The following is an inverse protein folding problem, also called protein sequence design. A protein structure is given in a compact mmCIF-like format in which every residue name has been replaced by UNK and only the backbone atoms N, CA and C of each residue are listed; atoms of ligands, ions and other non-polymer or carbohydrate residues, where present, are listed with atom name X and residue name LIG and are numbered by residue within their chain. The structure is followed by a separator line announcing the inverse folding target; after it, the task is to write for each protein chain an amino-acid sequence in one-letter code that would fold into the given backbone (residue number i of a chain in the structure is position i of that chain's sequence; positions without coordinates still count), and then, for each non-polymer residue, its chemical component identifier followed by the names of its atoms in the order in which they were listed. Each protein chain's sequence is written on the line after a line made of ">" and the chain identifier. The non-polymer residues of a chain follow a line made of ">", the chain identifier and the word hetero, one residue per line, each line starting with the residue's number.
data_IF_633030781957
#
_entry.id   IF_633030781957
#
_cell.length_a   1.000
_cell.length_b   1.000
_cell.length_c   1.000
_cell.angle_alpha   90.00
_cell.angle_beta   90.00
_cell.angle_gamma   90.00
#
_symmetry.space_group_name_H-M   'P 1'
#
loop_
_entity.id
_entity.type
_entity.pdbx_description
1 polymer ?
#
# COMPACT_ATOMS: atom_id res chain seq x y z
N UNK A 1 -36.63 76.46 21.99
CA UNK A 1 -36.10 76.47 21.36
C UNK A 1 -34.82 75.86 21.28
N UNK A 2 -34.41 75.10 19.97
CA UNK A 2 -33.15 75.33 18.88
C UNK A 2 -31.96 75.05 19.06
N UNK A 3 -31.44 74.26 18.20
CA UNK A 3 -30.70 74.05 17.33
C UNK A 3 -30.04 72.90 17.30
N UNK A 4 -29.83 71.65 16.83
CA UNK A 4 -29.05 71.94 14.90
C UNK A 4 -27.77 72.28 15.19
N UNK A 5 -26.74 71.14 14.87
CA UNK A 5 -25.98 71.23 14.38
C UNK A 5 -25.51 70.05 14.15
N UNK A 6 -25.47 68.88 13.10
CA UNK A 6 -24.34 69.19 12.22
C UNK A 6 -22.50 68.54 12.42
N UNK A 7 -22.25 68.17 12.00
CA UNK A 7 -21.29 67.95 10.74
C UNK A 7 -20.33 66.61 11.17
N UNK A 8 -19.95 65.92 10.01
CA UNK A 8 -18.61 65.77 9.23
C UNK A 8 -18.27 64.18 9.98
N UNK A 9 -18.38 63.02 9.43
CA UNK A 9 -17.24 62.20 8.91
C UNK A 9 -16.40 63.07 8.28
N UNK A 10 -14.92 62.57 7.93
CA UNK A 10 -14.63 61.30 7.17
C UNK A 10 -13.19 61.02 7.44
N UNK A 11 -13.19 59.53 7.56
CA UNK A 11 -11.83 59.22 7.39
C UNK A 11 -12.20 57.28 7.05
N UNK A 12 -12.25 57.02 6.76
CA UNK A 12 -12.32 55.65 5.66
C UNK A 12 -10.75 55.76 5.57
N UNK A 13 -10.50 54.56 6.07
CA UNK A 13 -9.32 53.45 5.19
C UNK A 13 -9.47 52.08 5.87
N UNK A 14 -9.65 51.27 4.35
CA UNK A 14 -9.96 49.67 4.66
C UNK A 14 -8.58 49.38 4.21
N UNK A 15 -8.18 48.71 4.97
CA UNK A 15 -6.89 47.78 3.39
C UNK A 15 -6.16 47.25 4.91
N UNK A 16 -7.55 45.98 5.31
CA UNK A 16 -6.54 44.99 5.69
C UNK A 16 -6.98 43.56 4.55
N UNK A 17 -5.87 43.56 3.53
CA UNK A 17 -6.17 42.39 2.77
C UNK A 17 -6.09 41.20 3.54
N UNK A 18 -7.15 39.90 3.23
CA UNK A 18 -7.04 38.59 3.74
C UNK A 18 -5.77 37.93 3.67
N UNK A 19 -4.93 37.68 4.80
CA UNK A 19 -3.68 36.98 4.68
C UNK A 19 -4.13 35.33 3.93
N UNK A 20 -3.34 35.48 3.00
CA UNK A 20 -3.97 34.06 2.27
C UNK A 20 -2.63 33.32 3.12
N UNK A 21 -3.36 32.49 3.96
CA UNK A 21 -2.87 31.08 4.63
C UNK A 21 -2.23 30.32 3.58
N UNK A 22 -1.10 29.56 3.56
CA UNK A 22 -0.76 28.65 2.68
C UNK A 22 -1.64 27.52 2.73
N UNK A 23 -1.86 27.16 1.44
CA UNK A 23 -2.98 26.27 1.46
C UNK A 23 -2.31 25.25 1.58
N UNK A 24 -2.90 24.50 2.94
CA UNK A 24 -3.04 23.11 3.71
C UNK A 24 -3.10 22.36 2.29
N UNK A 25 -2.37 21.27 1.73
CA UNK A 25 -2.03 20.38 0.76
C UNK A 25 -3.64 19.66 1.34
N UNK A 26 -4.64 19.58 0.66
CA UNK A 26 -5.52 18.23 1.22
C UNK A 26 -5.51 17.26 0.27
N UNK A 27 -4.93 16.56 1.50
CA UNK A 27 -4.75 14.92 0.48
C UNK A 27 -6.25 14.47 0.52
N UNK A 28 -6.17 13.66 -0.85
CA UNK A 28 -7.50 13.60 -1.14
C UNK A 28 -7.85 12.62 -0.46
N UNK A 29 -9.50 12.25 0.20
CA UNK A 29 -9.97 11.15 0.95
C UNK A 29 -9.93 10.44 0.37
N UNK A 30 -9.93 9.39 1.29
CA UNK A 30 -9.22 7.83 0.38
C UNK A 30 -10.52 7.45 -0.28
N UNK A 31 -10.49 6.93 -1.08
CA UNK A 31 -11.51 6.68 -2.36
C UNK A 31 -11.55 5.09 -2.22
N UNK A 32 -12.81 4.69 -1.36
CA UNK A 32 -13.18 3.47 -1.30
C UNK A 32 -14.05 2.78 -2.36
N UNK A 33 -13.30 1.78 -2.96
CA UNK A 33 -13.97 0.78 -4.11
C UNK A 33 -14.98 -0.08 -2.99
N UNK A 34 -16.29 -0.47 -3.93
CA UNK A 34 -16.97 -1.71 -3.25
C UNK A 34 -16.59 -2.24 -3.08
N UNK A 35 -16.55 -3.14 -1.78
CA UNK A 35 -15.79 -4.37 -1.25
C UNK A 35 -14.77 -4.39 -0.18
N UNK A 36 -13.89 -2.66 -0.55
CA UNK A 36 -12.83 -2.60 0.33
C UNK A 36 -12.94 -1.26 1.29
N UNK A 37 -12.72 -1.72 2.93
CA UNK A 37 -13.07 -0.86 3.88
C UNK A 37 -12.04 -0.13 4.61
N UNK A 38 -11.10 -0.47 3.58
CA UNK A 38 -9.66 0.11 4.36
C UNK A 38 -9.23 1.34 3.29
N UNK A 39 -8.34 2.20 3.01
CA UNK A 39 -7.99 3.04 2.25
C UNK A 39 -7.21 2.39 1.37
N UNK A 40 -7.53 2.90 -0.15
CA UNK A 40 -6.76 2.29 -0.90
C UNK A 40 -5.37 2.76 -1.44
N UNK A 41 -4.43 2.14 -2.00
CA UNK A 41 -3.32 2.73 -2.65
C UNK A 41 -3.43 3.29 -3.66
N UNK A 42 -3.27 4.85 -4.17
CA UNK A 42 -3.41 5.70 -5.12
C UNK A 42 -2.12 5.25 -6.67
N UNK A 43 -1.20 4.38 -5.73
CA UNK A 43 -0.46 3.85 -6.55
C UNK A 43 0.96 2.72 -6.84
N UNK A 44 1.14 1.68 -7.74
CA UNK A 44 2.20 1.00 -6.73
C UNK A 44 3.40 1.31 -5.49
N UNK A 45 3.87 2.14 -6.07
CA UNK A 45 4.89 2.73 -5.13
C UNK A 45 4.62 2.91 -3.96
N UNK A 46 3.55 3.81 -4.11
CA UNK A 46 2.89 3.58 -2.38
C UNK A 46 2.24 2.72 -1.62
N UNK A 47 1.71 1.68 -2.18
CA UNK A 47 1.71 0.55 -1.87
C UNK A 47 2.91 -0.18 -1.63
N UNK A 48 3.89 -0.19 -2.21
CA UNK A 48 5.31 -0.57 -1.97
C UNK A 48 5.78 -0.23 -0.46
N UNK A 49 5.95 1.26 -0.79
CA UNK A 49 6.43 1.92 1.09
C UNK A 49 6.02 1.43 1.46
N UNK A 50 4.44 1.17 1.80
CA UNK A 50 3.63 0.87 2.93
C UNK A 50 3.97 -0.33 3.30
N UNK A 51 4.14 -1.35 2.90
CA UNK A 51 4.18 -2.47 3.33
C UNK A 51 5.79 -2.69 3.75
N UNK A 52 6.83 -2.19 2.77
CA UNK A 52 8.44 -1.83 3.56
C UNK A 52 8.01 -0.82 5.00
N UNK A 53 7.41 0.02 5.24
CA UNK A 53 7.11 0.67 6.53
C UNK A 53 6.54 -0.28 7.23
N UNK A 54 4.91 -1.09 7.12
CA UNK A 54 4.40 -1.96 8.49
C UNK A 54 5.91 -2.72 8.24
N UNK A 55 6.34 -3.60 7.50
CA UNK A 55 7.45 -4.78 8.14
C UNK A 55 8.83 -3.83 8.61
N UNK A 56 8.82 -2.81 9.02
CA UNK A 56 10.12 -2.41 9.14
C UNK A 56 9.80 -1.76 10.67
N UNK A 57 8.35 -1.32 10.67
CA UNK A 57 8.38 -0.84 12.12
C UNK A 57 7.40 -2.25 12.94
N UNK A 58 7.58 -3.24 12.19
CA UNK A 58 6.95 -4.46 13.23
C UNK A 58 5.30 -4.71 13.41
N UNK A 59 4.64 -3.79 12.44
CA UNK A 59 3.14 -3.39 12.57
C UNK A 59 2.65 -4.89 13.40
N UNK A 60 2.87 -6.05 12.89
CA UNK A 60 2.45 -7.39 12.95
C UNK A 60 2.54 -7.39 14.45
N UNK A 61 3.05 -6.91 15.21
CA UNK A 61 3.25 -7.15 16.94
C UNK A 61 2.93 -5.72 17.01
N UNK A 62 3.51 -4.69 16.95
CA UNK A 62 2.86 -3.18 17.48
C UNK A 62 1.91 -2.79 16.75
N UNK A 63 0.65 -2.61 17.98
CA UNK A 63 -0.49 -1.72 17.45
C UNK A 63 -0.76 -0.34 17.35
N UNK A 64 0.80 0.30 17.83
CA UNK A 64 0.90 1.87 17.66
C UNK A 64 1.64 2.06 16.31
N UNK A 65 2.05 1.25 15.59
CA UNK A 65 2.63 0.97 14.23
C UNK A 65 1.54 2.48 13.49
N UNK A 66 1.94 3.25 12.97
CA UNK A 66 1.46 4.56 12.18
C UNK A 66 1.00 4.00 10.71
N UNK A 67 1.74 3.43 10.34
CA UNK A 67 0.95 2.86 8.77
C UNK A 67 -0.09 1.92 9.24
N UNK A 68 -0.11 0.47 10.14
CA UNK A 68 -0.74 -0.08 10.55
C UNK A 68 -2.00 0.92 10.99
N UNK A 69 -1.96 2.57 11.36
CA UNK A 69 -3.62 2.86 11.95
C UNK A 69 -3.85 3.83 10.82
N UNK A 70 -2.89 3.75 9.73
CA UNK A 70 -3.57 4.48 8.23
C UNK A 70 -4.52 3.52 7.41
N UNK A 71 -3.77 2.06 7.39
CA UNK A 71 -4.65 1.31 6.42
C UNK A 71 -4.68 -0.39 7.01
N UNK A 72 -5.12 -0.39 8.05
CA UNK A 72 -5.67 -0.99 8.79
C UNK A 72 -4.52 -2.19 9.30
N UNK A 73 -5.20 -3.05 10.40
CA UNK A 73 -4.64 -4.37 10.90
C UNK A 73 -5.61 -5.52 10.69
N UNK A 74 -4.81 -6.83 10.16
CA UNK A 74 -3.51 -7.36 9.71
C UNK A 74 -2.99 -6.57 8.17
N UNK A 75 -1.93 -6.80 8.07
CA UNK A 75 -1.54 -6.20 6.18
C UNK A 75 -2.72 -7.34 5.62
N UNK A 76 -3.00 -8.48 5.69
CA UNK A 76 -3.40 -9.45 4.74
C UNK A 76 -5.03 -8.47 4.41
N UNK A 77 -5.55 -7.68 5.65
CA UNK A 77 -6.74 -6.57 5.12
C UNK A 77 -6.91 -5.49 4.42
N UNK A 78 -5.62 -5.32 3.70
CA UNK A 78 -5.33 -4.03 2.73
C UNK A 78 -5.78 -4.22 1.82
N UNK A 79 -6.47 -2.91 1.06
CA UNK A 79 -7.03 -3.08 -0.17
C UNK A 79 -6.16 -2.82 -1.29
N UNK A 80 -5.61 -3.86 -1.89
CA UNK A 80 -4.68 -4.54 -3.03
C UNK A 80 -5.58 -4.16 -3.74
N UNK A 81 -6.76 -3.70 -4.64
CA UNK A 81 -7.45 -3.76 -5.91
C UNK A 81 -6.72 -2.45 -6.26
N UNK A 82 -6.64 -2.97 -7.61
CA UNK A 82 -5.91 -2.19 -8.77
C UNK A 82 -4.31 -1.98 -8.73
N UNK A 83 -3.67 -2.80 -7.70
CA UNK A 83 -2.03 -2.78 -7.76
C UNK A 83 -1.94 -3.78 -8.76
N UNK A 84 -0.77 -3.16 -10.21
CA UNK A 84 -0.57 -3.97 -10.69
C UNK A 84 1.17 -4.76 -11.30
N UNK A 85 1.98 -3.84 -9.68
CA UNK A 85 3.13 -4.18 -9.68
C UNK A 85 3.62 -5.03 -8.42
N UNK A 86 3.80 -5.92 -8.16
CA UNK A 86 4.41 -6.41 -6.77
C UNK A 86 5.68 -6.91 -6.66
N UNK A 87 6.11 -6.53 -8.12
CA UNK A 87 8.00 -7.23 -7.86
C UNK A 87 8.62 -6.68 -6.42
N UNK A 88 9.36 -7.33 -6.15
CA UNK A 88 10.27 -7.41 -5.21
C UNK A 88 9.35 -7.38 -3.82
N UNK A 89 8.39 -7.40 -3.51
CA UNK A 89 7.45 -6.55 -2.17
C UNK A 89 7.86 -7.16 -0.88
N UNK A 90 8.45 -8.70 -0.63
CA UNK A 90 8.74 -9.34 0.40
C UNK A 90 10.07 -10.38 0.12
N UNK A 91 10.80 -9.33 -1.25
CA UNK A 91 12.35 -9.97 -1.75
C UNK A 91 13.14 -9.31 0.09
N UNK A 92 13.54 -10.18 0.10
CA UNK A 92 15.15 -10.19 1.19
C UNK A 92 16.25 -9.92 0.34
N UNK A 93 17.59 -10.00 1.09
CA UNK A 93 18.79 -9.58 0.89
C UNK A 93 19.26 -11.43 0.68
N UNK A 94 20.40 -11.41 -0.06
CA UNK A 94 21.30 -12.96 -0.37
C UNK A 94 22.12 -12.44 1.41
N UNK A 95 22.59 -11.87 2.39
CA UNK A 95 23.10 -11.19 3.48
C UNK A 95 22.03 -11.65 4.48
N UNK A 96 20.74 -12.08 4.39
CA UNK A 96 19.69 -12.50 5.69
C UNK A 96 19.21 -11.44 6.15
N UNK A 97 19.88 -9.79 6.25
CA UNK A 97 20.11 -8.74 6.84
C UNK A 97 18.56 -7.85 7.17
N UNK A 98 17.61 -8.20 5.87
CA UNK A 98 16.59 -7.59 6.06
C UNK A 98 15.31 -8.17 6.91
N UNK A 99 14.48 -7.21 7.22
CA UNK A 99 13.11 -7.95 8.24
C UNK A 99 12.25 -8.48 7.15
N UNK A 100 12.08 -8.24 5.84
CA UNK A 100 11.51 -9.10 5.31
C UNK A 100 11.37 -10.77 4.73
N UNK A 101 12.65 -11.02 5.03
CA UNK A 101 13.10 -12.32 5.50
C UNK A 101 12.26 -12.99 6.52
N UNK A 102 11.54 -12.46 7.55
CA UNK A 102 11.19 -13.20 8.65
C UNK A 102 9.16 -12.99 8.42
N UNK A 103 9.12 -12.38 7.09
CA UNK A 103 7.64 -12.27 6.87
C UNK A 103 6.88 -12.97 6.46
N UNK A 104 5.93 -13.78 7.35
CA UNK A 104 5.08 -14.86 7.05
C UNK A 104 3.58 -14.94 7.69
N UNK A 105 3.28 -13.53 7.66
CA UNK A 105 1.55 -13.28 7.91
C UNK A 105 0.58 -13.16 6.61
N UNK A 106 -0.56 -13.66 6.99
CA UNK A 106 -1.40 -14.12 5.80
C UNK A 106 -1.82 -13.09 4.93
N UNK A 107 -1.89 -13.35 3.65
CA UNK A 107 -2.21 -12.24 2.82
C UNK A 107 -2.94 -12.81 2.01
N UNK A 108 -3.51 -13.80 1.98
CA UNK A 108 -4.35 -14.49 0.93
C UNK A 108 -5.64 -14.16 0.93
N UNK A 109 -5.99 -13.20 1.64
CA UNK A 109 -7.62 -11.97 1.16
C UNK A 109 -7.00 -10.76 0.51
N UNK A 110 -6.00 -10.59 -0.28
CA UNK A 110 -5.53 -9.49 -0.88
C UNK A 110 -6.01 -9.77 -2.39
N UNK A 111 -6.80 -8.85 -2.81
CA UNK A 111 -6.80 -8.69 -4.36
C UNK A 111 -5.98 -8.91 -5.41
N UNK A 112 -5.54 -9.69 -6.37
CA UNK A 112 -4.54 -9.78 -6.96
C UNK A 112 -4.93 -9.76 -8.66
N UNK A 113 -6.11 -9.59 -8.95
CA UNK A 113 -6.53 -9.64 -10.00
C UNK A 113 -6.07 -8.90 -11.07
N UNK A 114 -5.82 -7.59 -10.72
CA UNK A 114 -4.84 -6.69 -11.87
C UNK A 114 -3.80 -7.15 -11.56
N UNK A 115 -2.68 -7.88 -11.06
CA UNK A 115 -1.38 -7.85 -10.73
C UNK A 115 -0.97 -8.38 -11.80
N UNK A 116 0.36 -7.46 -13.01
CA UNK A 116 0.91 -8.00 -14.05
C UNK A 116 2.45 -8.53 -13.65
N UNK A 117 3.08 -8.81 -12.71
CA UNK A 117 4.22 -8.54 -12.35
C UNK A 117 3.95 -9.03 -10.90
N UNK A 118 5.01 -10.25 -10.50
CA UNK A 118 5.06 -10.61 -9.44
C UNK A 118 7.04 -11.30 -9.25
N UNK A 119 7.36 -10.55 -10.18
CA UNK A 119 8.77 -11.20 -10.21
C UNK A 119 9.17 -11.12 -8.64
N UNK A 120 10.46 -11.92 -8.14
CA UNK A 120 11.11 -11.69 -7.27
C UNK A 120 9.95 -11.23 -5.70
N UNK A 121 8.79 -11.91 -5.86
CA UNK A 121 8.06 -11.08 -5.03
C UNK A 121 8.60 -11.72 -3.76
N UNK A 122 8.22 -12.83 -3.27
CA UNK A 122 8.74 -13.53 -2.21
C UNK A 122 10.84 -14.25 -2.56
N UNK A 123 11.56 -13.58 -3.11
CA UNK A 123 12.85 -13.75 -3.43
C UNK A 123 13.61 -13.89 -1.93
N UNK A 124 13.94 -14.85 -1.84
CA UNK A 124 14.93 -15.07 -0.28
C UNK A 124 14.14 -14.68 0.75
N UNK A 125 12.76 -14.86 0.45
CA UNK A 125 11.79 -15.20 1.89
C UNK A 125 11.91 -16.72 2.53
N UNK A 126 12.66 -16.83 3.52
CA UNK A 126 13.03 -18.13 4.21
C UNK A 126 11.60 -18.82 5.00
N UNK A 127 11.03 -17.70 5.47
CA UNK A 127 9.65 -17.99 6.73
C UNK A 127 8.43 -17.57 6.07
N UNK A 128 8.54 -17.40 4.82
CA UNK A 128 7.22 -17.20 4.24
C UNK A 128 6.61 -18.63 3.79
N UNK A 129 5.49 -18.81 4.29
CA UNK A 129 4.34 -20.25 3.81
C UNK A 129 3.34 -20.05 4.11
N UNK A 130 2.74 -19.00 4.30
CA UNK A 130 0.96 -18.68 4.05
C UNK A 130 0.43 -19.48 2.39
N UNK A 131 -1.04 -19.47 2.72
CA UNK A 131 -1.58 -19.64 1.96
C UNK A 131 -2.12 -18.89 0.56
N UNK A 132 -1.69 -18.93 -0.56
CA UNK A 132 -1.77 -18.23 -1.84
C UNK A 132 -3.00 -18.87 -2.78
N UNK A 133 -3.43 -20.49 -2.85
CA UNK A 133 -3.87 -21.28 -3.95
C UNK A 133 -5.28 -20.01 -4.60
N UNK A 134 -6.16 -19.14 -3.11
CA UNK A 134 -7.03 -18.67 -3.85
C UNK A 134 -6.85 -17.26 -4.75
N UNK A 135 -5.81 -17.25 -4.89
CA UNK A 135 -5.75 -15.82 -5.60
C UNK A 135 -5.41 -15.99 -7.11
N UNK A 136 -6.61 -15.12 -7.81
CA UNK A 136 -6.46 -14.79 -9.36
C UNK A 136 -5.39 -13.85 -10.22
N UNK A 137 -4.54 -15.03 -10.19
CA UNK A 137 -3.38 -14.65 -10.89
C UNK A 137 -3.52 -14.99 -12.75
N UNK A 138 -4.44 -14.91 -13.08
CA UNK A 138 -4.73 -15.01 -14.44
C UNK A 138 -4.27 -13.81 -15.44
N UNK A 139 -4.25 -12.86 -14.54
CA UNK A 139 -3.90 -11.64 -15.58
C UNK A 139 -2.08 -11.26 -15.56
N UNK A 140 -1.38 -12.20 -13.94
CA UNK A 140 -0.26 -12.13 -14.57
C UNK A 140 1.10 -12.42 -15.47
N UNK A 141 1.63 -12.12 -16.18
CA UNK A 141 2.59 -12.21 -17.11
C UNK A 141 4.09 -12.85 -16.64
N UNK A 142 4.50 -12.37 -15.29
CA UNK A 142 6.03 -12.64 -14.89
C UNK A 142 6.05 -13.11 -13.34
N UNK A 143 6.29 -14.06 -13.25
CA UNK A 143 6.69 -15.01 -12.49
C UNK A 143 8.19 -15.23 -11.65
N UNK A 144 9.08 -14.25 -12.85
CA UNK A 144 10.98 -15.11 -12.73
C UNK A 144 11.04 -15.33 -11.11
N UNK A 145 11.65 -15.70 -10.84
CA UNK A 145 12.49 -16.13 -9.50
C UNK A 145 11.30 -15.74 -8.38
N UNK A 146 9.79 -15.92 -8.10
CA UNK A 146 8.98 -15.63 -7.42
C UNK A 146 9.68 -16.04 -5.68
N UNK A 147 9.35 -17.29 -5.47
CA UNK A 147 10.18 -18.10 -4.78
C UNK A 147 11.45 -18.56 -4.79
N UNK A 148 12.23 -18.20 -5.08
CA UNK A 148 13.36 -18.61 -5.32
C UNK A 148 14.38 -18.31 -4.17
N UNK A 149 14.64 -19.34 -3.23
CA UNK A 149 15.45 -18.94 -2.05
C UNK A 149 14.07 -18.77 -0.88
N UNK A 150 12.60 -19.14 -1.32
CA UNK A 150 11.60 -19.25 -0.47
C UNK A 150 11.62 -20.84 0.57
N UNK A 151 12.76 -20.48 1.29
CA UNK A 151 12.69 -22.25 1.73
C UNK A 151 12.05 -23.02 2.59
N UNK A 152 10.61 -22.32 3.33
CA UNK A 152 9.75 -22.48 4.18
C UNK A 152 8.59 -22.96 3.07
N UNK A 153 8.50 -22.42 1.96
CA UNK A 153 7.20 -22.15 0.96
C UNK A 153 6.79 -23.74 0.96
N UNK A 154 5.71 -24.17 1.01
CA UNK A 154 5.16 -25.43 0.87
C UNK A 154 3.93 -25.43 0.63
N UNK A 155 3.04 -24.35 0.22
CA UNK A 155 1.78 -24.29 -0.69
C UNK A 155 0.87 -24.77 -1.48
N UNK A 156 0.17 -25.21 -1.70
CA UNK A 156 -0.11 -25.73 -3.15
C UNK A 156 -0.65 -24.75 -3.57
N UNK A 157 -0.71 -24.40 -4.93
CA UNK A 157 -0.65 -23.56 -6.00
C UNK A 157 -1.29 -23.71 -7.72
N UNK A 158 -2.40 -25.29 -7.14
CA UNK A 158 -3.29 -26.22 -8.48
C UNK A 158 -3.85 -25.48 -9.07
N UNK A 159 -4.31 -24.04 -8.07
CA UNK A 159 -5.57 -23.56 -8.95
C UNK A 159 -5.26 -22.60 -9.51
N UNK A 160 -4.28 -22.28 -9.70
CA UNK A 160 -3.53 -20.98 -10.95
C UNK A 160 -3.65 -21.37 -12.02
N UNK A 161 -4.23 -20.47 -12.46
CA UNK A 161 -4.31 -20.14 -14.15
C UNK A 161 -3.22 -19.04 -14.34
N UNK A 162 -2.12 -19.74 -15.03
CA UNK A 162 -1.00 -19.77 -15.45
C UNK A 162 -0.90 -19.47 -16.78
N UNK A 163 -1.76 -18.82 -17.26
CA UNK A 163 -2.11 -18.92 -19.10
C UNK A 163 -1.20 -17.81 -19.45
N UNK A 164 -1.24 -16.83 -19.02
CA UNK A 164 -0.71 -15.61 -19.56
C UNK A 164 0.53 -15.35 -19.41
N UNK A 165 1.04 -16.03 -18.57
CA UNK A 165 2.72 -15.88 -17.94
C UNK A 165 3.40 -16.52 -18.99
N UNK A 166 4.48 -15.25 -19.61
CA UNK A 166 5.64 -15.50 -20.55
C UNK A 166 6.89 -15.18 -19.91
N UNK A 167 6.99 -15.76 -18.13
CA UNK A 167 8.26 -15.87 -17.60
C UNK A 167 8.30 -16.55 -16.22
N UNK A 168 8.52 -18.12 -16.04
CA UNK A 168 8.31 -18.65 -14.90
C UNK A 168 9.65 -18.74 -14.53
N UNK A 169 11.18 -18.75 -15.28
CA UNK A 169 12.12 -18.70 -15.08
C UNK A 169 12.71 -18.51 -13.59
N UNK A 170 13.19 -19.92 -12.94
CA UNK A 170 13.50 -19.91 -11.42
C UNK A 170 12.62 -19.59 -10.85
N UNK A 171 11.19 -19.75 -10.75
CA UNK A 171 9.96 -19.53 -9.93
C UNK A 171 10.34 -20.19 -8.46
N UNK A 172 11.12 -20.94 -8.54
CA UNK A 172 11.54 -22.06 -7.15
C UNK A 172 13.30 -22.15 -7.00
#
# INVERSE_FOLDING_TARGET
>A
RTAIQESSDPSSNPSSLPSINPSVAVTPAPVTLSGCTNPMFPTNEEFKKAVKEYISQECSTNSGCAIGQTYGYPIGKWCTTGITDMRFLFAGTENFMSRDVLFDEDISEWDVSSVLNMEFMFYYAPSFNQPLNNWDVSSVSNFGAMFNGASSFNQPLNDWDVSSATSLGSMF
#
